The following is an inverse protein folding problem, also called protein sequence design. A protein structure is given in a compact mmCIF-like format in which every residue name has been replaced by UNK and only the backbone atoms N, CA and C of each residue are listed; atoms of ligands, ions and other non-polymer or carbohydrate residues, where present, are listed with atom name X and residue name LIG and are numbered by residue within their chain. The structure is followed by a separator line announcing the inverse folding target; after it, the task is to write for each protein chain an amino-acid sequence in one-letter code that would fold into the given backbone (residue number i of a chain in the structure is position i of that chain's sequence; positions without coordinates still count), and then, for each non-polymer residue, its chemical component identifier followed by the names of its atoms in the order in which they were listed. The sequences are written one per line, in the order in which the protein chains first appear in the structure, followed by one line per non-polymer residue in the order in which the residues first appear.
data_IF_465703635836
#
_entry.id   IF_465703635836
#
_cell.length_a   1.000
_cell.length_b   1.000
_cell.length_c   1.000
_cell.angle_alpha   90.00
_cell.angle_beta   90.00
_cell.angle_gamma   90.00
#
_symmetry.space_group_name_H-M   'P 1'
#
loop_
_entity.id
_entity.type
_entity.pdbx_description
1 polymer ?
#
# COMPACT_ATOMS: atom_id res chain seq x y z
N UNK A 1 0.99 -8.73 11.67
CA UNK A 1 -0.23 -8.45 11.51
C UNK A 1 -1.42 -9.65 12.09
N UNK A 2 -1.49 -11.00 11.04
CA UNK A 2 -2.51 -12.05 11.14
C UNK A 2 -2.28 -12.86 13.02
N UNK A 3 -0.88 -12.95 13.46
CA UNK A 3 -0.16 -13.34 14.69
C UNK A 3 -0.70 -12.49 15.67
N UNK A 4 -0.70 -11.14 15.23
CA UNK A 4 -0.21 -10.40 16.42
C UNK A 4 -2.39 -9.85 16.78
N UNK A 5 -2.62 -10.14 15.59
CA UNK A 5 -4.24 -10.23 15.79
C UNK A 5 -4.73 -11.74 16.47
N UNK A 6 -4.44 -12.64 16.21
CA UNK A 6 -4.40 -13.89 17.70
C UNK A 6 -4.25 -13.56 18.74
N UNK A 7 -2.75 -13.05 18.91
CA UNK A 7 -2.57 -12.71 20.13
C UNK A 7 -2.92 -11.88 21.03
N UNK A 8 -3.59 -11.03 20.58
CA UNK A 8 -4.85 -9.80 20.95
C UNK A 8 -6.34 -10.17 20.97
N UNK A 9 -5.97 -11.77 20.96
CA UNK A 9 -7.45 -12.49 21.81
C UNK A 9 -9.11 -12.13 20.24
N UNK A 10 -8.40 -11.71 18.82
CA UNK A 10 -9.25 -11.50 17.99
C UNK A 10 -9.62 -13.09 17.44
N UNK A 11 -10.78 -13.22 16.71
CA UNK A 11 -10.97 -14.52 16.12
C UNK A 11 -11.27 -14.46 14.50
N UNK A 12 -11.64 -13.46 13.93
CA UNK A 12 -11.74 -12.63 12.65
C UNK A 12 -11.11 -11.78 12.23
N UNK A 13 -10.35 -11.24 11.24
CA UNK A 13 -9.86 -10.55 10.62
C UNK A 13 -9.70 -9.85 9.16
N UNK A 14 -10.06 -8.89 8.47
CA UNK A 14 -10.49 -8.34 7.39
C UNK A 14 -8.52 -7.92 6.67
N UNK A 15 -8.37 -8.66 5.55
CA UNK A 15 -6.92 -7.87 4.72
C UNK A 15 -7.68 -6.74 4.15
N UNK A 16 -8.01 -5.72 3.98
CA UNK A 16 -7.96 -4.50 2.72
C UNK A 16 -7.17 -3.61 2.62
N UNK A 17 -5.95 -4.29 1.68
CA UNK A 17 -5.23 -3.28 1.43
C UNK A 17 -5.87 -2.26 0.64
N UNK A 18 -4.77 -0.88 0.55
CA UNK A 18 -5.28 -0.26 -0.92
C UNK A 18 -5.51 -0.43 -1.72
N UNK A 19 -6.63 -1.10 -2.88
CA UNK A 19 -6.45 -1.07 -4.52
C UNK A 19 -5.51 -2.76 -4.35
N UNK A 20 -5.34 -3.75 -3.67
CA UNK A 20 -5.08 -4.96 -4.15
C UNK A 20 -5.58 -6.01 -2.99
N UNK A 21 -5.25 -7.25 -3.70
CA UNK A 21 -6.16 -8.28 -2.69
C UNK A 21 -4.27 -9.27 -2.39
N UNK A 22 -3.39 -8.48 -2.74
CA UNK A 22 -2.21 -9.60 -3.25
C UNK A 22 -2.19 -10.31 -1.38
N UNK A 23 -2.16 -9.10 -0.28
CA UNK A 23 -1.75 -10.05 0.89
C UNK A 23 -2.30 -10.99 1.32
N UNK A 24 -4.22 -11.27 0.73
CA UNK A 24 -4.90 -12.55 0.98
C UNK A 24 -4.53 -13.64 1.28
N UNK A 25 -3.29 -14.01 0.58
CA UNK A 25 -3.03 -16.26 0.32
C UNK A 25 -2.05 -16.00 1.44
N UNK A 26 -1.40 -14.94 1.77
CA UNK A 26 -0.10 -15.11 2.54
C UNK A 26 -1.35 -14.82 4.13
N UNK A 27 -2.11 -13.88 4.18
CA UNK A 27 -2.22 -13.68 5.70
C UNK A 27 -4.02 -14.69 5.93
N UNK A 28 -4.00 -15.77 4.60
CA UNK A 28 -5.09 -16.99 5.61
C UNK A 28 -4.25 -18.07 4.91
N UNK A 29 -3.10 -18.31 5.04
CA UNK A 29 -2.06 -19.43 5.60
C UNK A 29 -1.73 -19.37 6.67
N UNK A 30 -1.35 -17.98 7.22
CA UNK A 30 -1.26 -17.61 8.85
C UNK A 30 -2.29 -17.98 9.56
N UNK A 31 -3.21 -17.40 9.63
CA UNK A 31 -4.77 -17.17 9.79
C UNK A 31 -5.33 -18.41 10.33
N UNK A 32 -5.01 -20.05 9.66
CA UNK A 32 -5.08 -21.17 9.57
C UNK A 32 -4.27 -21.85 11.25
N UNK A 33 -3.05 -21.35 10.94
CA UNK A 33 -1.80 -21.88 11.98
C UNK A 33 -2.34 -21.54 12.77
N UNK A 34 -2.45 -19.82 12.87
CA UNK A 34 -2.96 -19.46 14.53
C UNK A 34 -4.50 -19.13 15.02
N UNK A 35 -5.64 -20.04 13.77
CA UNK A 35 -6.74 -20.56 14.31
C UNK A 35 -7.30 -19.16 14.34
N UNK A 36 -7.38 -17.99 13.31
CA UNK A 36 -7.83 -16.01 12.73
C UNK A 36 -8.79 -16.69 11.64
N UNK A 37 -9.97 -16.01 11.42
CA UNK A 37 -10.51 -16.42 10.31
C UNK A 37 -10.22 -15.15 9.97
N UNK A 38 -9.48 -15.21 8.09
CA UNK A 38 -8.90 -13.80 7.54
C UNK A 38 -10.10 -13.49 6.39
N UNK A 39 -11.33 -12.54 6.78
CA UNK A 39 -11.99 -12.34 5.64
C UNK A 39 -11.10 -11.75 4.35
N UNK A 40 -11.20 -12.10 3.12
CA UNK A 40 -10.56 -11.53 1.63
C UNK A 40 -11.43 -10.41 1.57
N UNK A 41 -10.62 -8.94 1.78
CA UNK A 41 -10.99 -7.35 1.39
C UNK A 41 -10.37 -6.69 0.72
N UNK A 42 -10.89 -5.56 0.35
CA UNK A 42 -9.78 -4.54 -0.82
C UNK A 42 -10.38 -3.63 0.08
N UNK A 43 -9.85 -2.24 -0.07
CA UNK A 43 -10.11 -0.93 0.06
C UNK A 43 -9.52 -0.27 -1.56
N UNK A 44 -10.67 0.44 -2.11
CA UNK A 44 -11.22 0.91 -3.82
C UNK A 44 -10.58 2.20 -3.26
N UNK A 45 -9.57 2.79 -4.19
CA UNK A 45 -9.03 4.02 -3.98
C UNK A 45 -9.94 4.60 -5.43
N UNK A 46 -10.74 5.23 -5.21
CA UNK A 46 -11.71 6.27 -6.14
C UNK A 46 -11.52 8.22 -5.72
N UNK A 47 -12.59 8.23 -6.54
CA UNK A 47 -12.82 10.00 -6.84
C UNK A 47 -14.09 10.18 -6.47
N UNK A 48 -14.91 10.93 -5.98
CA UNK A 48 -16.53 11.53 -6.33
C UNK A 48 -16.49 13.35 -6.28
N UNK A 49 -16.94 13.22 -7.26
CA UNK A 49 -17.01 15.26 -6.86
C UNK A 49 -15.55 15.85 -6.37
N UNK A 50 -14.61 15.41 -7.50
CA UNK A 50 -12.97 16.05 -7.12
C UNK A 50 -12.58 15.67 -6.05
N UNK A 51 -13.25 14.43 -4.72
CA UNK A 51 -12.43 13.93 -3.43
C UNK A 51 -12.31 12.96 -3.47
N UNK A 52 -11.32 12.39 -3.02
CA UNK A 52 -11.01 10.98 -2.72
C UNK A 52 -11.93 10.81 -2.21
N UNK A 53 -12.45 9.07 -2.08
CA UNK A 53 -13.22 8.55 -1.17
C UNK A 53 -12.61 6.86 -1.34
N UNK A 54 -12.83 6.52 -0.29
CA UNK A 54 -12.02 5.07 0.13
C UNK A 54 -13.53 4.26 0.32
N UNK A 55 -13.52 3.01 -0.81
CA UNK A 55 -14.93 2.14 -0.84
C UNK A 55 -14.50 0.25 -0.69
N UNK A 56 -14.81 0.60 1.04
CA UNK A 56 -14.17 -0.94 1.36
C UNK A 56 -15.03 -2.05 1.29
N UNK A 57 -14.50 -3.03 0.40
CA UNK A 57 -15.12 -4.15 -0.03
C UNK A 57 -14.87 -5.58 0.45
N UNK A 58 -15.60 -5.88 1.03
CA UNK A 58 -15.71 -7.56 1.80
C UNK A 58 -15.92 -9.04 1.57
N UNK A 59 -15.41 -10.11 1.73
CA UNK A 59 -15.69 -11.23 1.03
C UNK A 59 -15.68 -10.96 -0.72
N UNK A 60 -14.55 -10.70 -0.89
CA UNK A 60 -14.41 -10.10 -2.10
C UNK A 60 -13.74 -11.72 -2.75
N UNK A 61 -13.90 -11.88 -4.22
CA UNK A 61 -13.19 -12.88 -4.65
C UNK A 61 -11.65 -12.54 -5.24
N UNK A 62 -10.58 -12.89 -4.11
CA UNK A 62 -9.32 -12.32 -4.16
C UNK A 62 -8.52 -12.56 -5.76
N UNK A 63 -8.63 -13.73 -6.42
CA UNK A 63 -8.28 -14.06 -7.67
C UNK A 63 -9.01 -13.07 -8.83
N UNK A 64 -10.17 -12.44 -8.27
CA UNK A 64 -11.03 -11.67 -9.58
C UNK A 64 -10.48 -11.19 -10.61
N UNK A 65 -10.43 -11.38 -11.39
CA UNK A 65 -9.24 -11.20 -12.78
C UNK A 65 -9.79 -9.13 -12.76
N UNK A 66 -10.70 -8.53 -12.40
CA UNK A 66 -11.41 -6.90 -12.55
C UNK A 66 -10.18 -6.59 -11.25
N UNK A 67 -10.71 -7.07 -9.91
CA UNK A 67 -9.39 -6.69 -8.59
C UNK A 67 -8.20 -6.92 -9.15
N UNK A 68 -7.45 -8.00 -10.20
CA UNK A 68 -5.97 -7.92 -9.97
C UNK A 68 -5.94 -6.99 -11.44
N UNK A 69 -6.74 -6.39 -12.37
CA UNK A 69 -6.20 -6.04 -13.46
C UNK A 69 -6.51 -3.93 -12.55
N UNK A 70 -7.29 -4.06 -11.55
CA UNK A 70 -7.62 -2.57 -10.93
C UNK A 70 -6.10 -2.62 -9.92
N UNK A 71 -5.18 -3.26 -9.46
CA UNK A 71 -4.41 -3.38 -8.79
C UNK A 71 -2.52 -3.18 -9.64
N UNK A 72 -3.23 -3.68 -10.69
CA UNK A 72 -1.73 -3.39 -12.01
C UNK A 72 -2.39 -1.51 -12.03
N UNK A 73 -3.65 -1.21 -12.81
CA UNK A 73 -3.57 0.17 -12.69
C UNK A 73 -3.35 0.93 -11.50
N UNK A 74 -3.45 0.68 -10.64
CA UNK A 74 -3.34 1.00 -9.55
C UNK A 74 -1.86 1.80 -9.03
N UNK A 75 -1.09 0.77 -9.01
CA UNK A 75 0.24 0.80 -9.12
C UNK A 75 0.81 1.58 -10.32
N UNK A 76 0.62 1.12 -11.63
CA UNK A 76 1.37 2.30 -12.87
C UNK A 76 0.94 3.65 -12.41
N UNK A 77 -0.21 4.23 -12.10
CA UNK A 77 -0.92 5.82 -11.38
C UNK A 77 0.11 6.06 -10.42
N UNK A 78 0.06 5.31 -9.18
CA UNK A 78 0.68 5.56 -8.41
C UNK A 78 2.49 6.00 -8.26
N UNK A 79 3.01 4.96 -9.51
CA UNK A 79 4.57 5.02 -9.58
C UNK A 79 4.58 6.23 -10.82
N UNK A 80 3.55 6.81 -11.52
CA UNK A 80 3.59 7.94 -12.65
C UNK A 80 3.22 9.38 -11.64
N UNK A 81 2.71 9.14 -10.38
CA UNK A 81 2.39 9.91 -9.72
C UNK A 81 3.40 10.78 -8.31
N UNK A 82 4.26 9.22 -8.45
CA UNK A 82 6.05 9.36 -7.49
C UNK A 82 6.97 10.03 -8.67
N UNK A 83 6.59 9.84 -9.99
CA UNK A 83 7.53 10.63 -11.14
C UNK A 83 7.39 12.02 -10.83
N UNK A 84 6.03 12.19 -11.22
CA UNK A 84 5.58 13.83 -10.77
C UNK A 84 6.22 14.80 -9.85
N UNK A 85 5.93 13.46 -8.44
CA UNK A 85 6.13 14.21 -7.47
C UNK A 85 7.45 14.46 -7.24
N UNK A 86 8.40 13.86 -7.62
CA UNK A 86 10.08 14.19 -7.60
C UNK A 86 10.68 14.97 -8.56
N UNK A 87 9.61 15.46 -9.93
CA UNK A 87 10.17 16.65 -10.68
C UNK A 87 9.57 17.62 -9.95
N UNK A 88 8.46 17.76 -9.50
CA UNK A 88 8.03 18.92 -8.48
C UNK A 88 8.96 19.66 -7.47
N UNK A 89 9.91 18.47 -6.71
CA UNK A 89 10.39 18.47 -5.79
C UNK A 89 11.66 19.26 -6.32
N UNK A 90 11.82 18.60 -7.61
CA UNK A 90 13.60 19.29 -8.00
C UNK A 90 12.91 20.83 -8.78
N UNK A 91 12.14 21.28 -9.09
CA UNK A 91 11.72 22.59 -9.14
C UNK A 91 11.88 23.40 -8.12
N UNK A 92 11.67 22.93 -7.18
CA UNK A 92 12.13 23.55 -4.93
C UNK A 92 13.32 23.07 -4.63
N UNK A 93 14.24 23.04 -5.69
CA UNK A 93 15.47 22.74 -5.77
C UNK A 93 15.88 21.19 -4.65
N UNK A 94 15.22 20.82 -4.34
CA UNK A 94 15.32 18.87 -3.78
C UNK A 94 15.30 18.13 -5.12
N UNK A 95 16.43 17.49 -4.26
CA UNK A 95 16.88 16.57 -5.22
C UNK A 95 17.27 15.06 -4.62
N UNK A 96 16.03 14.08 -5.62
CA UNK A 96 15.81 13.01 -4.68
C UNK A 96 15.88 12.53 -5.90
N UNK A 97 16.46 10.72 -6.51
CA UNK A 97 15.84 10.19 -7.24
C UNK A 97 14.79 8.96 -6.96
N UNK A 98 14.07 8.70 -8.23
CA UNK A 98 13.13 7.32 -8.03
C UNK A 98 13.70 5.97 -7.40
N UNK A 99 15.42 6.01 -7.74
CA UNK A 99 16.24 5.15 -7.09
C UNK A 99 16.16 4.99 -5.47
N UNK A 100 16.17 5.88 -5.00
CA UNK A 100 16.50 6.19 -3.44
C UNK A 100 14.97 6.09 -2.79
N UNK A 101 13.84 6.36 -3.36
CA UNK A 101 12.75 6.31 -3.24
C UNK A 101 12.49 4.91 -3.34
N UNK A 102 12.62 4.03 -4.08
CA UNK A 102 12.68 2.96 -4.03
C UNK A 102 13.87 2.15 -2.60
N UNK A 103 14.93 2.36 -2.77
CA UNK A 103 15.73 2.06 -1.82
C UNK A 103 14.92 2.21 -0.04
N UNK A 104 14.29 2.98 -0.32
CA UNK A 104 13.81 3.86 1.25
C UNK A 104 12.35 2.64 1.41
N UNK A 105 11.32 2.24 0.17
CA UNK A 105 11.02 1.08 0.29
C UNK A 105 11.57 0.10 0.60
N UNK A 106 12.11 -0.62 0.69
CA UNK A 106 13.05 -1.93 0.79
C UNK A 106 12.67 -2.83 -0.35
N UNK A 107 13.04 -3.95 -0.40
CA UNK A 107 12.86 -5.16 -1.11
C UNK A 107 11.36 -5.71 -0.98
N UNK A 108 10.99 -5.90 0.47
CA UNK A 108 9.48 -6.66 0.59
C UNK A 108 8.36 -5.68 -0.09
N UNK A 109 8.44 -4.47 -0.96
CA UNK A 109 7.41 -3.50 -0.90
C UNK A 109 6.94 -4.18 -1.95
N UNK A 110 5.19 -4.27 -1.82
CA UNK A 110 4.53 -4.29 -2.81
C UNK A 110 4.20 -3.05 -3.62
N UNK A 111 4.15 -1.72 -3.00
CA UNK A 111 4.05 -0.67 -4.46
C UNK A 111 4.66 0.80 -3.53
N UNK A 112 4.84 1.60 -4.16
CA UNK A 112 5.46 2.91 -3.78
C UNK A 112 4.65 4.12 -3.34
N UNK A 113 4.52 4.45 -2.27
CA UNK A 113 3.89 5.40 -1.60
C UNK A 113 4.26 7.02 -1.02
N UNK A 114 4.07 7.59 -0.78
CA UNK A 114 3.73 9.01 -0.37
C UNK A 114 5.28 8.65 1.24
N UNK A 115 4.87 7.48 2.29
CA UNK A 115 5.69 7.33 2.95
C UNK A 115 6.97 7.55 2.86
N UNK A 116 7.44 6.32 1.26
CA UNK A 116 8.70 6.01 1.05
C UNK A 116 9.94 7.00 0.35
N UNK A 117 8.98 7.89 -0.40
CA UNK A 117 9.63 9.22 -0.66
C UNK A 117 10.21 10.30 0.86
N UNK A 118 8.82 10.16 1.40
CA UNK A 118 9.53 10.94 2.88
C UNK A 118 10.55 10.70 3.73
N UNK A 119 10.45 9.29 3.67
CA UNK A 119 11.71 8.61 4.14
C UNK A 119 12.83 9.20 3.26
N UNK A 120 12.68 8.98 1.39
CA UNK A 120 14.23 9.53 1.14
C UNK A 120 14.37 10.62 1.61
N UNK A 121 13.79 11.53 1.72
CA UNK A 121 14.11 12.70 1.97
C UNK A 121 14.85 12.90 3.19
N UNK A 122 14.30 12.24 4.12
CA UNK A 122 15.03 12.31 5.56
C UNK A 122 16.29 11.70 5.21
N UNK A 123 16.44 10.67 4.18
CA UNK A 123 17.86 10.20 4.30
C UNK A 123 18.67 11.03 3.55
N UNK A 124 18.30 11.67 2.50
CA UNK A 124 19.00 12.71 1.90
C UNK A 124 18.83 14.03 2.70
N UNK A 125 18.92 14.21 4.27
CA UNK A 125 18.95 15.52 4.81
C UNK A 125 18.32 16.51 4.72
N UNK A 126 16.73 16.44 3.98
CA UNK A 126 15.93 17.23 3.64
C UNK A 126 15.10 17.62 4.73
N UNK A 127 14.59 16.57 5.42
CA UNK A 127 13.72 16.52 6.93
C UNK A 127 14.68 16.28 7.73
N UNK A 128 14.27 16.04 9.15
CA UNK A 128 14.76 15.35 10.21
C UNK A 128 14.07 14.27 10.40
N UNK A 129 12.54 13.93 10.15
CA UNK A 129 11.46 13.13 10.62
C UNK A 129 10.67 12.64 9.81
N UNK A 130 10.11 11.75 9.60
CA UNK A 130 8.55 11.70 8.70
C UNK A 130 7.47 11.65 9.57
N UNK A 131 6.55 13.01 9.10
CA UNK A 131 5.69 12.69 10.22
C UNK A 131 4.28 11.44 10.85
#
# INVERSE_FOLDING_TARGET
MVRSAASGGLDVIAITDHDTTAAYHAAWAVGREVRVQVVPGIEVSSTHAGRDVHILGYFVDPDAAALVAHGEHATTRREERMREMIVRLSDEAITVSYSEVEEAAGPDRVTIGRPHLARALVSAGYATSVP
#
